data_IF_408377052937
#
_entry.id   IF_408377052937
#
_cell.length_a   1.000
_cell.length_b   1.000
_cell.length_c   1.000
_cell.angle_alpha   90.00
_cell.angle_beta   90.00
_cell.angle_gamma   90.00
#
_symmetry.space_group_name_H-M   'P 1'
#
loop_
_entity.id
_entity.type
_entity.pdbx_description
1 polymer ?
#
# COMPACT_ATOMS: atom_id res chain seq x y z
N UNK A 1 18.25 -4.58 18.97
CA UNK A 1 16.56 -5.60 19.44
C UNK A 1 16.75 -6.47 18.56
N UNK A 2 16.57 -8.26 19.05
CA UNK A 2 15.81 -9.11 18.55
C UNK A 2 14.76 -8.80 18.98
N UNK A 3 13.77 -8.50 17.96
CA UNK A 3 12.47 -8.36 17.88
C UNK A 3 12.01 -10.26 18.04
N UNK A 4 11.68 -11.09 19.28
CA UNK A 4 11.53 -12.18 19.17
C UNK A 4 10.26 -12.58 18.45
N UNK A 5 10.46 -14.09 17.84
CA UNK A 5 9.79 -14.89 16.20
C UNK A 5 8.26 -14.98 16.83
N UNK A 6 7.75 -13.85 17.20
CA UNK A 6 6.10 -14.42 17.97
C UNK A 6 5.57 -13.20 17.62
N UNK A 7 5.37 -12.42 16.37
CA UNK A 7 4.37 -11.56 16.48
C UNK A 7 3.78 -12.78 14.78
N UNK A 8 2.88 -13.42 15.67
CA UNK A 8 1.62 -14.00 14.69
C UNK A 8 0.63 -12.68 14.02
N UNK A 9 1.21 -12.75 12.59
CA UNK A 9 0.81 -11.88 11.72
C UNK A 9 1.60 -11.80 10.84
N UNK A 10 1.54 -11.42 8.97
CA UNK A 10 2.17 -10.96 8.03
C UNK A 10 3.12 -10.02 8.33
N UNK A 11 3.78 -9.81 9.16
CA UNK A 11 4.48 -8.25 9.33
C UNK A 11 5.64 -8.59 10.28
N UNK A 12 6.38 -9.38 9.81
CA UNK A 12 7.77 -9.29 10.45
C UNK A 12 8.59 -7.92 9.76
N UNK A 13 8.79 -7.11 11.10
CA UNK A 13 9.77 -6.06 11.17
C UNK A 13 10.67 -6.08 10.35
N UNK A 14 11.22 -6.50 9.27
CA UNK A 14 12.64 -6.08 8.45
C UNK A 14 13.47 -4.67 8.55
N UNK A 15 14.70 -4.42 8.85
CA UNK A 15 15.54 -3.23 9.03
C UNK A 15 15.36 -2.63 7.86
N UNK A 16 15.10 -1.29 7.78
CA UNK A 16 15.27 -0.94 6.21
C UNK A 16 16.20 -1.29 5.71
N UNK A 17 17.54 -1.05 5.65
CA UNK A 17 18.69 -1.62 4.53
C UNK A 17 18.42 -3.14 4.97
N UNK A 18 17.75 -3.36 5.34
CA UNK A 18 17.43 -5.25 5.19
C UNK A 18 16.47 -5.23 4.06
N UNK A 19 15.55 -4.24 3.41
CA UNK A 19 14.59 -4.22 2.52
C UNK A 19 14.95 -4.67 1.45
N UNK A 20 14.25 -5.52 0.71
CA UNK A 20 14.19 -5.49 -1.17
C UNK A 20 14.45 -4.56 -1.93
N UNK A 21 15.41 -3.81 -2.47
CA UNK A 21 15.34 -2.91 -3.65
C UNK A 21 15.30 -3.04 -4.79
N UNK A 22 14.88 -1.81 -5.48
CA UNK A 22 14.83 -1.69 -6.54
C UNK A 22 16.39 -1.20 -7.30
N UNK A 23 16.63 -1.30 -8.86
CA UNK A 23 17.67 -1.60 -9.58
C UNK A 23 18.29 0.21 -9.49
N UNK A 24 17.39 1.08 -9.50
CA UNK A 24 17.84 2.48 -9.07
C UNK A 24 18.46 2.76 -7.64
N UNK A 25 17.90 1.50 -6.56
CA UNK A 25 18.70 1.89 -5.34
C UNK A 25 17.34 2.40 -4.46
N UNK A 26 16.06 2.33 -4.58
CA UNK A 26 14.76 2.93 -4.28
C UNK A 26 14.88 1.37 -3.12
N UNK A 27 14.80 1.37 -2.05
CA UNK A 27 14.34 0.39 -0.89
C UNK A 27 12.77 0.63 -0.97
N UNK A 28 12.05 -1.10 -0.99
CA UNK A 28 10.57 -0.77 -0.77
C UNK A 28 9.84 -0.84 0.68
N UNK A 29 9.39 -0.08 1.25
CA UNK A 29 8.77 0.15 2.32
C UNK A 29 7.94 -1.07 2.77
N UNK A 30 7.39 -1.91 2.35
CA UNK A 30 6.67 -2.92 3.02
C UNK A 30 6.18 -4.15 2.33
N UNK A 31 6.77 -4.92 2.38
CA UNK A 31 6.69 -6.65 1.45
C UNK A 31 4.98 -7.57 2.50
N UNK A 32 4.65 -7.68 1.41
CA UNK A 32 3.08 -8.07 1.35
C UNK A 32 2.53 -9.64 1.00
N UNK A 33 2.71 -10.60 2.27
CA UNK A 33 2.53 -11.77 2.04
C UNK A 33 0.59 -12.35 0.98
N UNK A 34 1.15 -12.42 -0.34
CA UNK A 34 -0.39 -12.65 -1.41
C UNK A 34 -1.49 -13.61 -1.18
N UNK A 35 -1.43 -14.39 0.26
CA UNK A 35 -1.98 -15.39 0.67
C UNK A 35 -3.18 -14.74 1.09
N UNK A 36 -3.08 -13.16 1.44
CA UNK A 36 -3.68 -12.24 2.37
C UNK A 36 -4.92 -11.74 1.25
N UNK A 37 -4.90 -11.99 0.00
CA UNK A 37 -5.44 -11.39 -1.17
C UNK A 37 -6.82 -12.19 -1.03
N UNK A 38 -6.48 -13.61 -1.52
CA UNK A 38 -7.56 -14.68 -2.32
C UNK A 38 -8.69 -14.72 -1.13
N UNK A 39 -8.19 -14.93 0.19
CA UNK A 39 -8.92 -15.12 1.41
C UNK A 39 -9.83 -14.02 1.89
N UNK A 40 -9.53 -12.91 1.11
CA UNK A 40 -10.28 -11.40 1.61
C UNK A 40 -11.01 -11.05 -0.06
N UNK A 41 -11.10 -11.70 -0.63
CA UNK A 41 -11.17 -11.14 -2.27
C UNK A 41 -11.10 -9.98 -2.44
N UNK A 42 -9.91 -9.18 -2.17
CA UNK A 42 -9.72 -7.83 -2.80
C UNK A 42 -8.58 -7.53 -3.54
N UNK A 43 -9.02 -8.62 -4.48
CA UNK A 43 -8.30 -8.59 -5.99
C UNK A 43 -7.95 -7.20 -6.31
N UNK A 44 -9.02 -6.26 -6.23
CA UNK A 44 -9.11 -5.12 -6.49
C UNK A 44 -7.45 -4.33 -6.25
N UNK A 45 -7.20 -4.56 -5.18
CA UNK A 45 -6.12 -4.12 -4.53
C UNK A 45 -4.11 -4.37 -5.65
N UNK A 46 -4.63 -5.78 -6.34
CA UNK A 46 -3.49 -5.97 -6.95
C UNK A 46 -3.66 -5.15 -8.00
N UNK A 47 -4.94 -4.83 -8.76
CA UNK A 47 -4.75 -3.69 -9.63
C UNK A 47 -4.77 -2.79 -9.39
N UNK A 48 -4.80 -2.06 -8.26
CA UNK A 48 -4.18 -0.48 -7.65
C UNK A 48 -2.57 -0.78 -7.69
N UNK A 49 -2.09 -1.82 -7.29
CA UNK A 49 -0.52 -1.78 -7.38
C UNK A 49 -0.27 -1.75 -8.52
N UNK A 50 -0.64 -2.55 -9.65
CA UNK A 50 -0.17 -2.39 -10.69
C UNK A 50 -0.61 -0.61 -11.56
N UNK A 51 -1.75 -0.48 -11.34
CA UNK A 51 -1.99 0.44 -12.04
C UNK A 51 -1.40 2.19 -11.11
N UNK A 52 -0.88 1.79 -9.92
CA UNK A 52 -0.05 3.09 -9.29
C UNK A 52 1.32 2.82 -10.00
N UNK A 53 2.09 1.99 -10.03
CA UNK A 53 3.13 1.47 -10.64
C UNK A 53 3.51 2.85 -12.01
N UNK A 54 2.94 2.57 -12.64
CA UNK A 54 2.73 3.32 -14.21
C UNK A 54 2.26 4.72 -13.44
N UNK A 55 1.02 4.99 -12.68
CA UNK A 55 0.83 6.42 -12.01
C UNK A 55 2.03 7.14 -11.53
N UNK A 56 2.74 6.40 -11.03
CA UNK A 56 4.41 7.01 -10.50
C UNK A 56 5.13 7.41 -11.16
N UNK A 57 5.50 6.22 -12.16
CA UNK A 57 6.56 6.56 -12.97
C UNK A 57 6.49 7.40 -14.07
N UNK A 58 4.83 7.48 -14.63
CA UNK A 58 4.35 8.84 -15.13
C UNK A 58 4.19 10.20 -14.62
N UNK A 59 4.03 10.36 -12.95
CA UNK A 59 3.98 11.12 -12.16
C UNK A 59 2.35 11.78 -12.28
N UNK A 60 1.47 11.24 -12.81
CA UNK A 60 -0.09 11.37 -12.79
C UNK A 60 -0.88 10.80 -11.19
N UNK A 61 -2.10 11.11 -11.13
CA UNK A 61 -2.43 11.17 -10.16
C UNK A 61 -3.99 10.05 -11.20
N UNK A 62 -4.13 9.01 -10.78
CA UNK A 62 -5.36 8.44 -11.83
C UNK A 62 -6.32 8.38 -11.03
N UNK A 63 -7.68 8.53 -11.04
CA UNK A 63 -8.98 7.97 -10.59
C UNK A 63 -10.09 7.09 -11.32
N UNK A 64 -10.19 6.00 -10.76
CA UNK A 64 -10.47 4.89 -11.52
C UNK A 64 -12.22 4.88 -10.39
N UNK A 65 -13.27 5.73 -11.34
CA UNK A 65 -14.74 5.48 -10.58
C UNK A 65 -15.15 4.01 -10.88
N UNK A 66 -15.99 3.61 -9.77
CA UNK A 66 -16.89 2.48 -9.95
C UNK A 66 -17.07 1.93 -10.69
N UNK A 67 -18.26 2.73 -11.41
CA UNK A 67 -18.72 2.19 -12.94
C UNK A 67 -18.13 2.59 -13.94
N UNK A 68 -16.82 3.09 -13.93
CA UNK A 68 -15.75 3.74 -15.11
C UNK A 68 -14.62 3.58 -14.88
N UNK A 69 -14.05 2.30 -14.60
CA UNK A 69 -12.65 1.89 -13.99
C UNK A 69 -12.12 1.38 -15.07
N UNK A 70 -10.97 1.49 -15.15
CA UNK A 70 -9.77 0.47 -16.24
C UNK A 70 -10.05 -0.79 -16.01
N UNK A 71 -9.79 -1.40 -17.42
CA UNK A 71 -9.58 -2.53 -17.79
C UNK A 71 -8.33 -2.98 -17.62
N UNK A 72 -8.02 -4.69 -17.57
CA UNK A 72 -7.07 -5.54 -17.40
C UNK A 72 -5.68 -4.48 -18.85
N UNK A 73 -6.26 -4.50 -19.94
CA UNK A 73 -5.41 -4.13 -21.06
C UNK A 73 -5.13 -3.01 -20.73
N UNK A 74 -5.99 -2.17 -20.29
CA UNK A 74 -5.88 -0.14 -20.41
C UNK A 74 -4.46 0.01 -19.06
N UNK A 75 -4.79 -1.14 -18.35
CA UNK A 75 -3.50 -1.00 -16.97
C UNK A 75 -2.15 -1.85 -17.54
N UNK A 76 -2.17 -2.91 -18.73
CA UNK A 76 -1.13 -3.38 -19.45
C UNK A 76 -0.39 -2.03 -20.35
N UNK A 77 -1.34 -1.92 -21.15
CA UNK A 77 -1.01 -0.28 -22.08
C UNK A 77 -0.20 0.85 -21.49
N UNK A 78 -1.20 0.96 -19.96
CA UNK A 78 -0.28 2.26 -19.70
C UNK A 78 0.81 1.63 -18.60
N UNK A 79 1.84 0.46 -17.74
CA UNK A 79 2.78 0.12 -18.06
C UNK A 79 3.15 -0.29 -18.91
N UNK A 80 3.41 -0.06 -20.06
CA UNK A 80 4.15 -0.06 -21.39
C UNK A 80 4.44 1.46 -21.92
N UNK A 81 3.58 2.51 -21.41
CA UNK A 81 3.90 3.80 -21.85
C UNK A 81 4.98 4.48 -20.75
N UNK A 82 4.65 3.63 -19.64
CA UNK A 82 5.79 4.08 -18.36
C UNK A 82 6.78 3.73 -18.87
N UNK A 83 7.08 2.84 -19.56
CA UNK A 83 8.26 1.39 -19.59
C UNK A 83 9.07 2.51 -20.58
N UNK A 84 8.33 3.05 -21.69
CA UNK A 84 8.67 3.33 -22.66
C UNK A 84 9.33 4.97 -22.43
N UNK A 85 8.43 5.63 -21.16
CA UNK A 85 8.61 6.87 -20.96
C UNK A 85 9.68 7.09 -20.35
N UNK A 86 10.10 6.18 -19.33
CA UNK A 86 11.30 6.08 -18.38
C UNK A 86 12.51 5.51 -18.87
N UNK A 87 12.69 4.80 -20.03
CA UNK A 87 13.39 3.87 -20.33
C UNK A 87 13.97 4.68 -21.75
N UNK A 88 13.39 5.07 -22.98
CA UNK A 88 13.62 5.53 -23.49
C UNK A 88 14.47 6.78 -23.36
N UNK A 89 15.90 6.61 -24.15
CA UNK A 89 16.89 7.58 -24.10
C UNK A 89 16.35 9.08 -24.48
N UNK A 90 15.94 8.72 -26.00
CA UNK A 90 15.56 10.30 -26.59
C UNK A 90 14.26 10.50 -26.24
N UNK A 91 13.83 11.13 -25.69
CA UNK A 91 12.07 11.75 -25.68
C UNK A 91 11.28 12.12 -27.11
N UNK A 92 12.08 12.63 -28.01
CA UNK A 92 11.58 12.81 -29.40
C UNK A 92 11.07 11.32 -30.04
N UNK A 93 12.10 10.24 -29.74
CA UNK A 93 11.31 9.16 -30.09
C UNK A 93 10.03 8.44 -29.37
N UNK A 94 10.09 9.02 -28.32
CA UNK A 94 8.79 8.49 -27.31
C UNK A 94 7.39 9.51 -28.11
N UNK A 95 8.09 11.18 -28.16
CA UNK A 95 6.89 11.58 -28.82
C UNK A 95 6.72 11.42 -30.14
N UNK A 96 6.78 10.56 -31.08
CA UNK A 96 6.49 9.94 -32.41
C UNK A 96 5.99 9.22 -32.04
N UNK A 97 6.64 8.05 -30.91
CA UNK A 97 5.67 6.76 -31.19
C UNK A 97 4.04 7.00 -30.59
N UNK A 98 3.62 7.92 -29.68
CA UNK A 98 2.87 8.54 -29.06
C UNK A 98 1.82 9.32 -29.64
N UNK A 99 2.28 10.02 -30.27
CA UNK A 99 1.76 11.33 -30.98
C UNK A 99 0.41 11.07 -31.46
N UNK A 100 -0.15 9.91 -31.70
CA UNK A 100 -1.40 9.74 -32.19
C UNK A 100 -2.66 9.10 -31.11
N UNK A 101 -1.46 8.62 -29.84
CA UNK A 101 -2.38 8.34 -28.90
C UNK A 101 -2.64 9.18 -27.52
N UNK A 102 -1.84 9.67 -27.33
CA UNK A 102 -1.84 10.81 -25.95
C UNK A 102 -2.01 12.10 -26.02
N UNK A 103 -3.34 12.89 -25.83
CA UNK A 103 -3.35 14.01 -25.82
C UNK A 103 -2.55 15.34 -25.78
N UNK A 104 -2.43 16.41 -26.70
CA UNK A 104 -1.24 17.02 -26.59
C UNK A 104 -0.90 17.89 -25.07
N UNK A 105 -2.07 18.08 -24.09
CA UNK A 105 -1.57 18.27 -23.20
C UNK A 105 -1.05 17.01 -22.28
N UNK A 106 -1.22 16.38 -21.88
CA UNK A 106 -0.14 14.99 -21.42
C UNK A 106 1.02 14.48 -21.98
N UNK A 107 0.80 15.01 -23.16
CA UNK A 107 2.02 14.95 -23.78
C UNK A 107 3.64 16.34 -23.23
N UNK A 108 2.95 17.60 -23.21
CA UNK A 108 3.16 18.93 -22.76
C UNK A 108 3.99 18.39 -21.22
N UNK A 109 3.16 18.07 -20.75
CA UNK A 109 3.29 17.46 -18.74
C UNK A 109 4.09 16.46 -18.84
N UNK A 110 4.51 15.57 -20.23
CA UNK A 110 5.35 14.74 -19.81
C UNK A 110 6.87 15.00 -20.25
N UNK A 111 6.85 16.46 -20.96
CA UNK A 111 8.01 16.58 -21.40
C UNK A 111 8.67 17.77 -20.42
N UNK A 112 7.40 18.81 -19.42
CA UNK A 112 8.12 19.50 -18.63
C UNK A 112 8.33 18.48 -16.91
N UNK A 113 8.10 17.51 -17.03
CA UNK A 113 8.23 16.13 -15.78
C UNK A 113 9.60 15.48 -15.70
N UNK A 114 10.51 16.09 -16.44
CA UNK A 114 11.60 14.98 -16.79
C UNK A 114 12.47 15.09 -15.41
N UNK A 115 12.28 15.64 -14.35
CA UNK A 115 12.99 15.45 -12.87
C UNK A 115 12.34 14.21 -12.81
N UNK A 116 10.98 13.91 -12.96
CA UNK A 116 10.38 13.27 -12.35
C UNK A 116 10.46 11.71 -13.35
N UNK A 117 11.09 11.82 -14.24
CA UNK A 117 11.68 10.63 -15.33
C UNK A 117 12.84 10.19 -14.81
N UNK A 118 13.73 10.62 -14.22
CA UNK A 118 15.14 10.77 -13.82
C UNK A 118 15.13 10.31 -12.57
N UNK A 119 13.58 9.65 -11.82
CA UNK A 119 14.01 8.92 -10.63
C UNK A 119 13.69 7.37 -10.80
N UNK A 120 13.25 7.28 -12.01
CA UNK A 120 12.52 6.06 -12.14
C UNK A 120 13.95 5.58 -13.61
N UNK A 121 14.58 6.34 -13.88
CA UNK A 121 15.46 5.66 -14.95
C UNK A 121 16.11 4.12 -14.67
N UNK A 122 15.96 3.44 -15.40
CA UNK A 122 16.45 2.03 -15.35
C UNK A 122 16.14 1.12 -14.33
N UNK A 123 14.57 1.12 -13.79
CA UNK A 123 13.87 0.66 -13.80
C UNK A 123 12.77 -0.13 -14.81
N UNK A 124 13.46 -1.18 -15.19
CA UNK A 124 12.41 -1.83 -16.30
C UNK A 124 11.17 -2.16 -15.64
N UNK A 125 10.05 -1.53 -16.23
CA UNK A 125 8.40 -1.93 -15.78
C UNK A 125 8.14 -2.84 -16.72
N UNK A 126 7.88 -3.87 -16.40
CA UNK A 126 7.26 -4.82 -17.26
C UNK A 126 6.02 -4.76 -17.41
N UNK A 127 5.27 -5.49 -18.79
CA UNK A 127 3.67 -5.33 -18.96
C UNK A 127 3.11 -5.74 -17.85
N UNK A 128 3.47 -7.15 -17.14
CA UNK A 128 3.03 -7.42 -15.99
C UNK A 128 3.11 -6.67 -15.03
N UNK A 129 3.37 -6.07 -14.97
CA UNK A 129 3.55 -5.16 -13.63
C UNK A 129 4.53 -5.57 -12.39
N UNK A 130 5.79 -6.57 -13.17
CA UNK A 130 7.11 -6.99 -12.44
C UNK A 130 8.20 -6.52 -12.45
N UNK A 131 8.76 -6.03 -11.46
CA UNK A 131 10.73 -5.97 -11.72
C UNK A 131 11.46 -7.05 -10.99
N UNK A 132 12.45 -6.71 -11.39
CA UNK A 132 13.59 -7.58 -10.74
C UNK A 132 13.75 -7.01 -9.68
N UNK A 133 13.90 -7.44 -8.33
CA UNK A 133 14.61 -6.57 -6.95
C UNK A 133 15.92 -7.06 -6.80
N UNK A 134 16.45 -6.35 -5.96
CA UNK A 134 17.89 -6.99 -5.45
C UNK A 134 17.16 -7.37 -4.09
N UNK A 135 17.97 -8.29 -3.16
CA UNK A 135 18.23 -8.71 -1.63
C UNK A 135 18.93 -7.45 -1.37
N UNK A 136 18.08 -6.58 0.02
CA UNK A 136 18.94 -5.60 1.05
C UNK A 136 20.10 -6.72 1.77
N UNK A 137 20.34 -8.00 1.97
CA UNK A 137 21.66 -7.93 2.85
C UNK A 137 22.50 -8.59 2.03
N UNK A 138 21.71 -9.40 1.06
CA UNK A 138 23.14 -10.01 0.06
C UNK A 138 23.64 -9.22 -1.76
N UNK A 139 22.69 -8.15 -1.84
CA UNK A 139 22.45 -7.27 -2.85
C UNK A 139 22.44 -8.18 -4.87
N UNK A 140 22.28 -9.48 -4.19
CA UNK A 140 22.00 -10.61 -5.17
C UNK A 140 20.57 -9.97 -5.79
N UNK A 141 20.45 -10.62 -7.06
CA UNK A 141 18.87 -10.42 -7.77
C UNK A 141 17.90 -11.83 -7.18
N UNK A 142 16.70 -11.16 -7.02
CA UNK A 142 15.60 -12.48 -6.74
C UNK A 142 15.94 -13.34 -7.94
N UNK A 143 15.18 -14.83 -7.66
CA UNK A 143 15.18 -15.95 -8.76
C UNK A 143 14.41 -15.01 -9.97
N UNK A 144 13.13 -14.58 -9.60
CA UNK A 144 11.87 -14.42 -10.20
C UNK A 144 11.52 -12.80 -10.04
N UNK A 145 10.91 -12.45 -10.69
CA UNK A 145 10.85 -10.88 -10.83
C UNK A 145 9.14 -11.12 -9.87
N UNK A 146 9.38 -9.62 -9.17
CA UNK A 146 8.35 -9.22 -8.23
C UNK A 146 7.31 -8.21 -8.34
N UNK A 147 6.29 -8.55 -8.55
CA UNK A 147 4.96 -7.58 -8.41
C UNK A 147 5.33 -6.36 -7.29
N UNK A 148 5.43 -5.01 -7.68
CA UNK A 148 5.37 -3.81 -6.97
C UNK A 148 4.75 -2.77 -7.18
N UNK A 149 4.23 -2.20 -6.48
CA UNK A 149 3.49 -0.53 -6.80
C UNK A 149 3.23 -0.34 -5.21
N UNK A 150 2.79 0.77 -5.76
CA UNK A 150 2.00 1.58 -4.63
C UNK A 150 0.60 1.37 -4.28
N UNK A 151 0.05 1.59 -2.98
CA UNK A 151 -0.99 1.10 -2.45
C UNK A 151 -1.44 2.42 -1.24
N UNK A 152 -2.42 2.52 -0.87
CA UNK A 152 -3.07 3.21 -0.16
C UNK A 152 -3.41 3.20 0.84
N UNK A 153 -2.43 3.23 2.37
CA UNK A 153 -2.51 2.82 3.81
C UNK A 153 -3.56 3.93 4.34
N UNK A 154 -4.67 3.59 5.18
CA UNK A 154 -5.51 4.70 5.54
C UNK A 154 -5.04 3.87 7.04
N UNK A 155 -5.08 5.10 8.05
CA UNK A 155 -4.74 4.81 9.48
C UNK A 155 -6.71 5.09 10.16
N UNK A 156 -7.27 4.35 10.25
CA UNK A 156 -8.40 4.25 11.03
C UNK A 156 -8.10 4.96 12.93
N UNK A 157 -9.43 5.52 12.60
CA UNK A 157 -9.59 6.03 13.72
C UNK A 157 -9.97 4.94 14.98
N UNK A 158 -9.82 4.03 15.18
CA UNK A 158 -9.70 2.87 16.17
C UNK A 158 -8.58 2.71 17.22
N UNK A 159 -7.84 4.48 17.72
CA UNK A 159 -7.09 4.42 18.56
C UNK A 159 -7.22 4.25 19.83
N UNK A 160 -6.15 3.64 20.71
CA UNK A 160 -6.53 2.38 21.67
C UNK A 160 -6.68 3.63 22.82
N UNK A 161 -6.01 5.01 22.69
CA UNK A 161 -6.32 5.79 23.67
C UNK A 161 -7.80 6.45 24.23
N UNK A 162 -8.47 6.29 22.68
CA UNK A 162 -9.92 6.63 22.69
C UNK A 162 -10.86 5.12 23.02
N UNK A 163 -9.74 3.94 23.48
CA UNK A 163 -11.15 3.13 24.17
C UNK A 163 -10.45 2.37 25.56
N UNK A 164 -9.19 2.49 25.35
CA UNK A 164 -8.94 2.02 26.97
C UNK A 164 -9.20 2.96 27.70
N UNK A 165 -10.21 2.63 29.03
CA UNK A 165 -10.92 2.66 30.24
C UNK A 165 -10.83 2.19 31.50
N UNK A 166 -10.41 2.41 32.41
CA UNK A 166 -10.20 2.09 34.07
C UNK A 166 -11.35 2.75 34.89
N UNK A 167 -11.21 1.91 35.89
CA UNK A 167 -12.54 2.92 36.98
C UNK A 167 -12.26 2.46 37.83
N UNK A 168 -11.90 2.78 39.66
CA UNK A 168 -12.07 2.20 40.77
C UNK A 168 -13.05 3.10 41.27
N UNK A 169 -13.45 4.17 41.39
CA UNK A 169 -14.97 4.48 41.50
C UNK A 169 -15.47 5.87 40.63
N UNK A 170 -16.43 6.47 41.02
CA UNK A 170 -16.88 7.01 40.01
C UNK A 170 -18.92 6.80 39.49
N UNK A 171 -19.66 7.70 39.02
CA UNK A 171 -21.00 7.72 38.88
C UNK A 171 -21.95 6.33 39.49
N UNK A 172 -22.61 6.71 39.41
CA UNK A 172 -23.54 5.68 39.71
C UNK A 172 -25.08 5.95 39.62
N UNK A 173 -26.03 5.24 38.71
CA UNK A 173 -27.22 5.14 38.53
C UNK A 173 -28.17 5.55 39.61
N UNK A 174 -28.96 7.06 39.65
CA UNK A 174 -30.15 6.81 40.34
C UNK A 174 -31.12 5.93 41.03
N UNK A 175 -31.33 5.29 39.77
CA UNK A 175 -32.52 4.46 40.09
C UNK A 175 -31.68 3.20 40.68
N UNK A 176 -31.55 2.28 39.77
CA UNK A 176 -30.55 1.66 40.28
C UNK A 176 -29.42 1.35 41.19
N UNK A 177 -28.79 2.47 41.46
CA UNK A 177 -27.48 2.12 42.42
C UNK A 177 -26.42 1.39 41.65
N UNK A 178 -26.47 1.59 40.44
CA UNK A 178 -25.29 0.62 39.52
C UNK A 178 -23.98 1.27 38.80
N UNK A 179 -23.37 1.08 38.75
CA UNK A 179 -22.26 1.62 37.92
C UNK A 179 -22.72 1.98 36.60
N UNK A 180 -22.68 3.53 35.86
CA UNK A 180 -23.00 3.65 34.78
C UNK A 180 -22.24 2.85 33.57
N UNK A 181 -22.55 2.68 32.49
CA UNK A 181 -22.21 2.43 31.00
C UNK A 181 -21.36 3.36 30.84
N UNK A 182 -19.82 2.53 29.80
CA UNK A 182 -19.08 3.48 28.77
C UNK A 182 -18.09 4.43 29.11
N UNK A 183 -16.95 4.42 28.37
CA UNK A 183 -16.26 5.59 28.80
C UNK A 183 -16.10 7.42 28.88
N UNK A 184 -17.35 7.07 28.32
CA UNK A 184 -18.04 8.82 28.87
C UNK A 184 -18.59 9.42 29.42
N UNK A 185 -19.25 8.20 30.01
CA UNK A 185 -19.72 8.57 31.54
C UNK A 185 -18.34 7.86 32.71
N UNK A 186 -17.27 7.94 32.82
CA UNK A 186 -16.61 7.06 33.56
C UNK A 186 -17.42 5.85 33.86
N UNK A 187 -17.61 5.30 33.52
CA UNK A 187 -18.89 4.08 33.20
C UNK A 187 -17.68 2.63 34.02
N UNK A 188 -18.00 1.97 34.49
CA UNK A 188 -17.14 0.25 34.65
C UNK A 188 -18.08 -0.18 33.98
N UNK A 189 -16.91 -1.88 33.83
CA UNK A 189 -17.33 -2.75 32.74
C UNK A 189 -18.37 -3.76 33.48
N UNK A 190 -19.19 -4.33 32.83
CA UNK A 190 -20.09 -5.13 33.52
C UNK A 190 -19.44 -6.42 33.23
N UNK A 191 -19.51 -7.48 34.36
CA UNK A 191 -19.01 -8.77 34.77
C UNK A 191 -20.49 -9.45 35.10
N UNK A 192 -20.70 -9.94 33.54
CA UNK A 192 -21.93 -10.87 33.33
C UNK A 192 -21.79 -12.40 34.03
N UNK A 193 -23.41 -12.75 33.89
CA UNK A 193 -23.17 -14.28 34.41
C UNK A 193 -22.37 -15.30 34.05
N UNK A 194 -22.20 -15.40 32.61
CA UNK A 194 -21.02 -16.17 31.91
C UNK A 194 -19.51 -16.26 32.43
N UNK A 195 -19.30 -14.79 32.69
CA UNK A 195 -17.46 -14.28 33.20
C UNK A 195 -17.44 -14.64 34.26
N UNK A 196 -19.01 -14.70 35.23
CA UNK A 196 -18.83 -15.31 36.56
C UNK A 196 -18.51 -16.57 36.52
N UNK A 197 -18.90 -17.85 35.76
CA UNK A 197 -18.97 -19.19 35.20
C UNK A 197 -17.63 -19.33 34.64
N UNK A 198 -17.15 -18.70 34.42
CA UNK A 198 -15.60 -18.94 33.55
C UNK A 198 -14.33 -18.41 34.53
N UNK A 199 -14.93 -18.01 35.79
CA UNK A 199 -14.11 -18.23 36.79
C UNK A 199 -14.49 -18.99 38.34
N UNK A 200 -14.83 -19.96 38.21
CA UNK A 200 -16.03 -21.19 38.43
C UNK A 200 -15.39 -22.14 38.34
#
# INVERSE_FOLDING_TARGET
YEIGVRLVGSEMCIRDRDMPFLPNGRPLDIVLNPLGVPSRMNIGQVLEIHLSLAAKALGFNIATPVFDGANEVDIQDTLELANDYVNTEDFEEFREKYKDILAPDVMQYLDENKAHRALWKGVPISRDGKVRLRDGRTGEYFDSPVTIGFMHYLKLHHLVDDKIHARSTGPYSLVTQQPLGGKAQFGGQRFGEMEVWALE
#
